data_IF_206654773010
#
_entry.id   IF_206654773010
#
_cell.length_a   1.000
_cell.length_b   1.000
_cell.length_c   1.000
_cell.angle_alpha   90.00
_cell.angle_beta   90.00
_cell.angle_gamma   90.00
#
_symmetry.space_group_name_H-M   'P 1'
#
loop_
_entity.id
_entity.type
_entity.pdbx_description
1 polymer ?
#
# COMPACT_ATOMS: atom_id res chain seq x y z
N UNK A 1 -1.79 -18.84 2.45
CA UNK A 1 -3.38 -18.85 2.55
C UNK A 1 -3.67 -19.87 1.25
N UNK A 2 -5.07 -20.25 1.17
CA UNK A 2 -5.68 -21.34 0.13
C UNK A 2 -6.76 -20.10 -0.57
N UNK A 3 -6.74 -20.08 -2.07
CA UNK A 3 -7.56 -20.12 -3.01
C UNK A 3 -9.57 -20.90 -2.30
N UNK A 4 -9.91 -19.80 -2.88
CA UNK A 4 -11.49 -20.46 -2.19
C UNK A 4 -11.74 -20.84 -1.07
N UNK A 5 -10.98 -20.55 -0.30
CA UNK A 5 -11.28 -20.03 1.37
C UNK A 5 -12.31 -18.66 1.79
N UNK A 6 -13.53 -19.12 2.29
CA UNK A 6 -14.72 -18.50 2.69
C UNK A 6 -13.71 -16.90 3.46
N UNK A 7 -14.45 -15.89 3.18
CA UNK A 7 -14.01 -14.57 4.68
C UNK A 7 -14.33 -15.44 6.08
N UNK A 8 -14.89 -15.84 6.28
CA UNK A 8 -15.24 -16.03 7.89
C UNK A 8 -13.93 -16.80 7.82
N UNK A 9 -13.16 -17.80 7.22
CA UNK A 9 -12.24 -18.70 7.61
C UNK A 9 -10.93 -17.97 7.83
N UNK A 10 -10.63 -16.80 6.49
CA UNK A 10 -9.41 -15.74 6.39
C UNK A 10 -9.53 -15.07 7.87
N UNK A 11 -10.86 -14.83 8.59
CA UNK A 11 -10.82 -14.21 8.96
C UNK A 11 -10.64 -14.78 10.84
N UNK A 12 -10.80 -15.89 10.47
CA UNK A 12 -10.49 -16.78 11.99
C UNK A 12 -8.57 -17.30 11.77
N UNK A 13 -8.41 -17.04 10.72
CA UNK A 13 -6.91 -17.43 10.48
C UNK A 13 -6.28 -15.47 10.97
N UNK A 14 -5.96 -14.88 10.10
CA UNK A 14 -5.42 -13.79 10.27
C UNK A 14 -6.38 -12.60 11.30
N UNK A 15 -7.42 -12.40 11.80
CA UNK A 15 -8.06 -11.87 12.64
C UNK A 15 -8.87 -10.60 11.58
N UNK A 16 -9.83 -9.98 12.39
CA UNK A 16 -10.15 -8.98 11.58
C UNK A 16 -9.59 -8.11 10.45
N UNK A 17 -10.15 -7.92 9.00
CA UNK A 17 -9.11 -6.83 8.73
C UNK A 17 -9.18 -5.43 9.02
N UNK A 18 -7.99 -5.24 8.83
CA UNK A 18 -8.38 -3.41 9.51
C UNK A 18 -8.87 -2.36 8.56
N UNK A 19 -8.72 -2.62 6.86
CA UNK A 19 -9.66 -2.37 5.55
C UNK A 19 -9.89 -2.97 4.90
N UNK A 20 -10.95 -2.67 4.22
CA UNK A 20 -11.80 -3.27 3.10
C UNK A 20 -12.13 -2.11 2.34
N UNK A 21 -11.77 -2.59 0.87
CA UNK A 21 -12.19 -1.70 -0.26
C UNK A 21 -13.03 -2.90 -1.17
N UNK A 22 -13.91 -2.01 -1.81
CA UNK A 22 -14.97 -2.73 -3.16
C UNK A 22 -13.68 -2.77 -4.15
N UNK A 23 -13.82 -3.66 -4.97
CA UNK A 23 -12.96 -4.18 -6.08
C UNK A 23 -14.02 -3.65 -7.21
N UNK A 24 -13.21 -3.30 -8.37
CA UNK A 24 -14.30 -3.00 -9.83
C UNK A 24 -15.07 -4.51 -10.65
N UNK A 25 -14.77 -5.22 -10.10
CA UNK A 25 -15.75 -6.85 -10.55
C UNK A 25 -16.71 -7.26 -9.36
N UNK A 26 -16.54 -6.06 -8.33
CA UNK A 26 -18.23 -6.49 -7.32
C UNK A 26 -17.66 -7.26 -6.36
N UNK A 27 -16.30 -7.85 -5.94
CA UNK A 27 -15.54 -8.20 -5.31
C UNK A 27 -15.18 -7.13 -3.96
N UNK A 28 -14.35 -8.24 -2.73
CA UNK A 28 -13.73 -7.36 -2.04
C UNK A 28 -12.16 -7.24 -1.65
N UNK A 29 -11.67 -6.76 -1.28
CA UNK A 29 -10.76 -6.22 -1.10
C UNK A 29 -10.17 -6.11 0.49
N UNK A 30 -9.89 -7.28 1.54
CA UNK A 30 -9.58 -7.34 3.00
C UNK A 30 -7.91 -6.96 3.17
N UNK A 31 -7.66 -6.12 4.09
CA UNK A 31 -6.25 -5.98 4.16
C UNK A 31 -6.15 -6.23 5.65
N UNK A 32 -4.26 -5.98 5.71
CA UNK A 32 -4.02 -5.90 7.31
C UNK A 32 -2.55 -5.35 7.07
N UNK A 33 -2.98 -3.99 7.31
CA UNK A 33 -1.72 -2.93 7.40
C UNK A 33 -1.00 -3.33 8.49
N UNK A 34 0.38 -3.53 8.42
CA UNK A 34 1.94 -3.59 9.62
C UNK A 34 2.03 -2.01 10.11
N UNK A 35 1.76 -1.16 9.07
CA UNK A 35 1.65 0.30 9.33
C UNK A 35 1.72 0.94 10.49
N UNK A 36 2.01 2.12 11.19
CA UNK A 36 3.53 2.82 10.25
C UNK A 36 4.51 2.49 10.59
N UNK A 37 4.57 1.21 11.67
CA UNK A 37 5.50 0.77 12.32
C UNK A 37 5.96 -0.23 11.48
N UNK A 38 5.44 -1.05 10.49
CA UNK A 38 5.43 -2.60 10.29
C UNK A 38 5.80 -1.70 8.65
N UNK A 39 6.20 -2.70 7.54
CA UNK A 39 6.62 -2.58 5.79
C UNK A 39 5.78 -3.54 5.46
N UNK A 40 4.42 -4.15 5.98
CA UNK A 40 3.72 -5.35 5.34
C UNK A 40 1.91 -4.44 5.12
N UNK A 41 1.63 -5.34 4.33
CA UNK A 41 0.18 -4.87 4.25
C UNK A 41 0.10 -6.38 3.72
N UNK A 42 -0.69 -7.29 4.22
CA UNK A 42 -1.55 -8.74 3.30
C UNK A 42 -2.72 -8.08 2.99
N UNK A 43 -3.00 -8.61 1.71
CA UNK A 43 -4.05 -8.20 0.84
C UNK A 43 -4.79 -9.35 0.27
N UNK A 44 -5.56 -9.77 0.71
CA UNK A 44 -6.85 -10.66 0.25
C UNK A 44 -7.85 -10.33 -0.62
N UNK A 45 -7.91 -10.41 -2.12
CA UNK A 45 -8.93 -10.41 -2.52
C UNK A 45 -10.63 -11.79 -2.37
N UNK A 46 -11.36 -10.91 -2.19
CA UNK A 46 -12.75 -11.83 -2.75
C UNK A 46 -13.61 -11.86 -3.59
N UNK A 47 -14.25 -12.83 -4.28
CA UNK A 47 -14.83 -12.54 -4.87
C UNK A 47 -16.31 -11.96 -4.52
N UNK A 48 -17.62 -11.92 -5.11
CA UNK A 48 -18.69 -11.73 -4.92
C UNK A 48 -19.48 -12.67 -4.31
N UNK A 49 -18.98 -13.89 -4.06
CA UNK A 49 -19.17 -15.11 -3.47
C UNK A 49 -18.91 -14.98 -1.58
N UNK A 50 -17.94 -14.21 -1.74
CA UNK A 50 -16.69 -13.93 -0.61
C UNK A 50 -16.21 -15.38 -0.26
N UNK A 51 -15.72 -15.46 -1.45
CA UNK A 51 -14.55 -16.75 -1.33
C UNK A 51 -13.42 -15.75 -1.70
N UNK A 52 -12.07 -16.30 -1.81
CA UNK A 52 -10.73 -15.94 -1.94
C UNK A 52 -10.14 -16.13 -2.84
N UNK A 53 -10.09 -15.38 -3.99
CA UNK A 53 -9.75 -15.35 -5.29
C UNK A 53 -7.96 -15.04 -5.64
N UNK A 54 -7.72 -14.41 -4.41
CA UNK A 54 -5.73 -13.89 -4.23
C UNK A 54 -5.24 -13.58 -2.92
N UNK A 55 -4.32 -13.65 -2.48
CA UNK A 55 -3.92 -13.62 -0.94
C UNK A 55 -2.26 -12.95 -1.74
N UNK A 56 -1.94 -11.67 -1.06
CA UNK A 56 -1.14 -11.20 -1.29
C UNK A 56 -0.14 -10.07 -0.43
N UNK A 57 1.14 -9.57 -0.57
CA UNK A 57 1.85 -8.49 0.09
C UNK A 57 1.79 -7.88 -0.92
N UNK A 58 1.15 -6.30 -0.59
CA UNK A 58 1.18 -5.19 -1.46
C UNK A 58 1.90 -3.79 -1.55
N UNK A 59 2.43 -3.79 -0.19
CA UNK A 59 3.84 -3.13 -0.45
C UNK A 59 5.36 -3.62 -0.94
N UNK A 60 5.61 -3.78 -1.72
CA UNK A 60 6.96 -4.32 -2.32
C UNK A 60 6.89 -3.63 -3.84
N UNK A 61 8.19 -3.46 -4.09
CA UNK A 61 8.37 -2.79 -5.48
C UNK A 61 7.63 -3.28 -6.86
N UNK A 62 7.83 -4.51 -6.86
CA UNK A 62 6.90 -4.93 -7.90
C UNK A 62 5.16 -4.58 -8.10
N UNK A 63 4.70 -4.58 -6.75
CA UNK A 63 3.46 -3.90 -6.56
C UNK A 63 3.31 -2.56 -7.23
N UNK A 64 4.26 -1.86 -6.47
CA UNK A 64 4.12 -0.30 -6.55
C UNK A 64 4.20 0.04 -7.96
N UNK A 65 5.35 -0.57 -8.77
CA UNK A 65 5.12 -0.58 -10.34
C UNK A 65 4.06 -0.98 -10.80
N UNK A 66 3.03 -1.57 -10.78
CA UNK A 66 1.88 -1.38 -11.71
C UNK A 66 1.18 -0.50 -11.12
N UNK A 67 1.27 0.68 -10.87
CA UNK A 67 0.74 1.93 -10.67
C UNK A 67 0.88 2.75 -11.81
N UNK A 68 -0.14 3.36 -12.41
CA UNK A 68 -0.33 4.48 -13.78
C UNK A 68 -0.09 5.56 -13.70
N UNK A 69 1.26 6.29 -13.74
CA UNK A 69 1.10 7.57 -14.05
C UNK A 69 -0.11 7.98 -14.81
N UNK A 70 -0.62 9.57 -14.43
CA UNK A 70 -1.70 10.52 -15.60
C UNK A 70 -2.91 9.05 -15.59
N UNK A 71 -3.13 8.37 -14.77
CA UNK A 71 -4.08 7.52 -15.09
C UNK A 71 -5.16 7.11 -13.64
N UNK A 72 -3.82 7.08 -12.41
CA UNK A 72 -3.80 6.51 -11.55
C UNK A 72 -4.84 7.67 -10.54
N UNK A 73 -5.57 7.39 -9.21
CA UNK A 73 -5.93 8.22 -8.18
C UNK A 73 -5.89 7.77 -7.13
N UNK A 74 -5.61 8.38 -6.45
CA UNK A 74 -5.82 8.80 -4.54
C UNK A 74 -6.36 7.16 -4.38
N UNK A 75 -7.78 7.19 -4.91
CA UNK A 75 -8.64 5.81 -4.79
C UNK A 75 -7.89 4.63 -5.24
N UNK A 76 -7.30 4.65 -6.38
CA UNK A 76 -6.44 3.55 -6.73
C UNK A 76 -5.77 2.91 -6.05
N UNK A 77 -4.75 4.05 -5.56
CA UNK A 77 -3.69 3.67 -4.79
C UNK A 77 -4.10 3.32 -3.46
N UNK A 78 -5.10 3.84 -2.78
CA UNK A 78 -6.01 3.19 -1.44
C UNK A 78 -6.22 1.88 -1.52
N UNK A 79 -6.63 1.12 -2.95
CA UNK A 79 -7.59 -0.13 -3.11
C UNK A 79 -6.21 -0.89 -3.51
N UNK A 80 -5.32 -0.76 -3.57
CA UNK A 80 -4.11 -1.31 -4.25
C UNK A 80 -3.34 -1.60 -2.79
N UNK A 81 -3.04 -0.63 -1.93
CA UNK A 81 -1.70 -0.26 -1.47
C UNK A 81 -2.18 -0.19 0.12
N UNK A 82 -3.41 0.40 0.33
CA UNK A 82 -4.33 0.66 1.62
C UNK A 82 -3.77 2.07 2.02
N UNK A 83 -4.24 2.56 3.23
CA UNK A 83 -3.72 3.79 3.66
C UNK A 83 -2.11 4.04 3.84
N UNK A 84 -1.49 5.25 3.33
CA UNK A 84 -0.01 6.08 3.74
C UNK A 84 0.07 5.72 5.21
N UNK A 85 1.18 5.50 5.96
CA UNK A 85 1.54 5.85 6.76
C UNK A 85 2.04 7.17 7.44
N UNK A 86 1.92 8.51 6.27
CA UNK A 86 2.56 9.52 5.80
C UNK A 86 1.76 10.53 4.89
N UNK A 87 1.28 11.60 5.38
CA UNK A 87 0.65 12.16 4.47
C UNK A 87 1.29 13.52 4.56
N UNK A 88 2.17 14.13 3.07
CA UNK A 88 2.56 15.48 3.27
C UNK A 88 1.83 16.39 2.21
N UNK A 89 2.06 17.47 2.03
CA UNK A 89 1.37 18.74 1.05
C UNK A 89 2.70 19.75 0.87
N UNK A 90 3.39 19.11 -0.12
CA UNK A 90 4.46 19.82 -0.98
C UNK A 90 3.43 21.50 -1.37
N UNK A 91 3.94 22.42 -1.30
CA UNK A 91 3.02 23.64 -1.58
C UNK A 91 3.65 24.42 -3.09
N UNK A 92 4.69 23.84 -3.10
CA UNK A 92 5.80 24.82 -3.92
C UNK A 92 5.32 23.91 -5.28
N UNK A 93 4.85 22.34 -5.10
CA UNK A 93 5.00 22.01 -6.42
C UNK A 93 3.18 21.72 -6.16
N UNK A 94 2.78 22.53 -5.51
CA UNK A 94 1.23 21.62 -5.55
C UNK A 94 0.66 20.65 -5.42
N UNK A 95 1.43 19.71 -4.55
CA UNK A 95 1.12 18.15 -4.65
C UNK A 95 1.03 17.46 -3.19
N UNK A 96 -0.11 16.80 -3.14
CA UNK A 96 -0.09 15.55 -1.95
C UNK A 96 0.75 14.43 -2.23
N UNK A 97 1.41 13.74 -1.39
CA UNK A 97 2.13 12.90 -1.06
C UNK A 97 1.97 11.57 -0.32
N UNK A 98 2.12 10.51 -0.70
CA UNK A 98 1.79 9.35 0.41
C UNK A 98 2.67 8.45 0.22
N UNK A 99 3.32 8.07 1.47
CA UNK A 99 4.39 7.61 1.75
C UNK A 99 4.30 6.24 2.15
N UNK A 100 4.49 5.08 1.65
CA UNK A 100 4.35 3.66 2.45
C UNK A 100 6.09 3.73 2.51
N UNK A 101 6.35 2.80 3.49
CA UNK A 101 7.40 1.88 3.92
C UNK A 101 7.40 0.72 3.52
N UNK A 102 8.58 -0.09 3.02
CA UNK A 102 8.44 -1.13 2.42
C UNK A 102 10.41 -1.85 2.40
N UNK A 103 10.05 -3.40 2.06
CA UNK A 103 11.79 -3.94 2.49
C UNK A 103 11.78 -4.20 1.09
N UNK A 104 12.89 -3.78 0.21
CA UNK A 104 13.41 -3.74 -0.65
C UNK A 104 14.62 -5.17 -0.94
N UNK A 105 14.35 -6.02 -1.32
CA UNK A 105 15.41 -7.40 -1.84
C UNK A 105 15.67 -8.28 -0.31
N UNK A 106 14.24 -7.56 0.56
CA UNK A 106 14.27 -8.54 2.02
C UNK A 106 15.58 -7.37 2.97
N UNK A 107 16.57 -6.61 2.61
CA UNK A 107 18.00 -6.48 3.11
C UNK A 107 17.24 -4.38 3.12
N UNK A 108 16.97 -4.09 2.25
CA UNK A 108 16.80 -2.75 2.70
C UNK A 108 15.32 -1.76 2.60
N UNK A 109 15.31 -0.82 3.80
CA UNK A 109 14.48 -0.08 4.35
C UNK A 109 14.30 1.16 3.41
N UNK A 110 13.16 0.72 3.08
CA UNK A 110 12.90 2.13 1.45
C UNK A 110 11.39 2.51 2.22
N UNK A 111 11.22 3.92 1.47
CA UNK A 111 9.98 4.28 1.57
C UNK A 111 9.26 4.88 0.13
N UNK A 112 8.14 4.24 0.07
CA UNK A 112 7.91 4.77 -1.70
C UNK A 112 6.93 5.60 -1.75
N UNK A 113 6.80 6.93 -2.45
CA UNK A 113 5.85 7.94 -2.36
C UNK A 113 5.30 8.11 -3.73
N UNK A 114 4.18 8.45 -4.05
CA UNK A 114 2.69 8.41 -4.48
C UNK A 114 2.70 10.20 -4.28
N UNK A 115 2.99 10.70 -5.66
CA UNK A 115 2.68 12.26 -5.26
C UNK A 115 1.45 12.75 -6.82
N UNK A 116 0.39 13.06 -5.87
CA UNK A 116 -0.98 13.89 -6.63
C UNK A 116 -1.01 14.76 -6.41
N UNK A 117 -1.82 15.28 -8.11
CA UNK A 117 -2.31 16.54 -8.29
C UNK A 117 -3.36 17.36 -7.29
N UNK A 118 -3.95 17.84 -7.65
CA UNK A 118 -4.92 18.40 -6.45
C UNK A 118 -6.00 17.96 -7.14
N UNK A 119 -6.27 17.27 -8.20
CA UNK A 119 -7.66 16.51 -8.40
C UNK A 119 -7.19 15.10 -8.32
N UNK A 120 -5.92 15.11 -7.82
CA UNK A 120 -5.68 13.84 -6.76
C UNK A 120 -5.73 12.51 -7.92
N UNK A 121 -5.27 12.91 -9.08
CA UNK A 121 -4.32 12.09 -9.93
C UNK A 121 -2.73 11.51 -9.48
N UNK A 122 -2.23 10.64 -10.54
CA UNK A 122 -1.34 10.22 -9.62
C UNK A 122 -0.17 10.92 -10.87
N UNK A 123 0.59 12.23 -10.66
CA UNK A 123 1.42 12.56 -11.42
C UNK A 123 3.26 12.31 -11.22
N UNK A 124 3.53 11.56 -10.00
CA UNK A 124 5.10 10.94 -9.82
C UNK A 124 5.08 9.80 -9.10
N UNK A 125 5.39 9.42 -9.55
CA UNK A 125 6.44 7.90 -8.07
C UNK A 125 7.78 8.35 -7.46
N UNK A 126 7.91 8.14 -6.61
CA UNK A 126 9.64 8.22 -6.14
C UNK A 126 9.73 7.36 -4.97
N UNK A 127 11.22 6.42 -5.22
CA UNK A 127 11.68 5.58 -3.89
C UNK A 127 12.71 6.53 -3.53
N UNK A 128 13.27 6.18 -2.02
CA UNK A 128 14.05 6.90 -1.26
C UNK A 128 14.68 5.91 -0.36
N UNK A 129 15.78 5.65 0.58
CA UNK A 129 15.89 5.25 1.46
C UNK A 129 15.36 5.49 2.80
N UNK A 130 14.45 4.94 3.47
CA UNK A 130 13.67 5.44 5.00
C UNK A 130 15.12 5.91 5.46
N UNK A 131 14.82 7.30 5.75
CA UNK A 131 16.09 8.35 6.90
C UNK A 131 15.82 7.36 8.11
N UNK A 132 14.66 6.59 8.59
CA UNK A 132 15.36 6.20 10.21
C UNK A 132 15.85 4.96 10.31
N UNK A 133 16.58 4.19 8.77
CA UNK A 133 17.10 3.31 9.19
C UNK A 133 18.23 3.70 8.58
N UNK A 134 18.69 4.78 8.00
CA UNK A 134 19.89 5.05 6.87
C UNK A 134 20.95 5.28 8.49
N UNK A 135 21.90 4.59 8.25
CA UNK A 135 23.03 4.95 8.96
C UNK A 135 23.93 6.29 8.67
N UNK A 136 23.28 6.87 7.60
CA UNK A 136 24.69 8.06 7.18
C UNK A 136 23.54 9.51 8.56
N UNK A 137 22.54 9.33 8.52
CA UNK A 137 21.86 10.31 9.31
C UNK A 137 22.25 10.10 10.41
N UNK A 138 22.61 8.89 10.87
CA UNK A 138 22.80 8.77 12.38
C UNK A 138 23.69 10.05 13.20
N UNK A 139 24.40 10.14 13.03
CA UNK A 139 25.62 11.35 12.93
C UNK A 139 25.23 12.89 12.30
N UNK A 140 24.31 13.65 12.45
CA UNK A 140 23.85 14.74 12.16
C UNK A 140 23.41 15.56 13.29
N UNK A 141 23.60 15.19 14.42
CA UNK A 141 23.18 16.16 15.84
C UNK A 141 24.24 16.03 16.50
#
# INVERSE_FOLDING_TARGET
MQIGMNEQAVIAKLGPPKETYDLPDGGKRLMWPTQPMGTTTTAVDLDTSGNTTSVRQVLQENEFYRAEVNKWTRNDVLVAFGRPFETAHFKRMDREVWSYRYMENNIYHMIFNFYFDPQGVLRQTQKQPDPKFDPSLRNRF
#
